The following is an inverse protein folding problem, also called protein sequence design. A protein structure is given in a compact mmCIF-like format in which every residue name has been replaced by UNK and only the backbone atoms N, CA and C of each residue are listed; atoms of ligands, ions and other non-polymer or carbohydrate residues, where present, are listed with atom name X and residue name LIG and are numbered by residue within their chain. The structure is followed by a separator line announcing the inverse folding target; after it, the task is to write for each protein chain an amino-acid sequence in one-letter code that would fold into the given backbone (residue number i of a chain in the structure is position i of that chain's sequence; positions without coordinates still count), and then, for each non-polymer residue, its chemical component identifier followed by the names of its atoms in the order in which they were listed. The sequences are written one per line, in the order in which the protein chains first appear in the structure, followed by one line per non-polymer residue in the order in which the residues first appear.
data_IF_162262705194
#
_entry.id   IF_162262705194
#
_cell.length_a   1.000
_cell.length_b   1.000
_cell.length_c   1.000
_cell.angle_alpha   90.00
_cell.angle_beta   90.00
_cell.angle_gamma   90.00
#
_symmetry.space_group_name_H-M   'P 1'
#
loop_
_entity.id
_entity.type
_entity.pdbx_description
1 polymer ?
#
# COMPACT_ATOMS: atom_id res chain seq x y z
N UNK A 1 49.14 44.15 -49.56
CA UNK A 1 47.58 43.89 -49.10
C UNK A 1 47.90 42.71 -48.13
N UNK A 2 47.11 42.61 -46.88
CA UNK A 2 47.16 41.91 -45.82
C UNK A 2 45.82 41.91 -45.47
N UNK A 3 45.05 40.72 -45.88
CA UNK A 3 43.17 40.73 -45.68
C UNK A 3 43.75 39.98 -44.50
N UNK A 4 43.22 41.25 -42.99
CA UNK A 4 43.27 41.01 -41.47
C UNK A 4 41.54 39.96 -41.65
N UNK A 5 42.18 38.69 -41.47
CA UNK A 5 40.97 37.83 -41.37
C UNK A 5 40.45 38.53 -39.89
N UNK A 6 39.39 38.76 -39.63
CA UNK A 6 38.31 39.06 -38.72
C UNK A 6 37.54 37.57 -38.20
N UNK A 7 38.12 37.46 -37.62
CA UNK A 7 37.79 36.36 -36.77
C UNK A 7 36.49 36.98 -35.92
N UNK A 8 34.89 36.27 -35.65
CA UNK A 8 33.87 37.00 -35.46
C UNK A 8 34.40 36.15 -34.18
N UNK A 9 34.21 37.33 -32.93
CA UNK A 9 34.10 36.81 -31.97
C UNK A 9 33.14 35.74 -31.42
N UNK A 10 32.79 34.62 -31.63
CA UNK A 10 31.41 33.86 -31.38
C UNK A 10 31.70 32.89 -30.08
N UNK A 11 33.27 33.10 -29.71
CA UNK A 11 33.56 31.43 -28.87
C UNK A 11 33.12 31.57 -27.11
N UNK A 12 32.99 32.24 -26.72
CA UNK A 12 32.85 32.70 -25.58
C UNK A 12 31.29 32.95 -24.80
N UNK A 13 30.30 33.25 -25.26
CA UNK A 13 28.74 33.76 -24.86
C UNK A 13 28.38 32.85 -25.28
N UNK A 14 28.92 31.73 -26.59
CA UNK A 14 27.66 31.01 -26.71
C UNK A 14 28.11 29.80 -25.80
N UNK A 15 29.64 29.59 -25.82
CA UNK A 15 30.18 27.88 -24.56
C UNK A 15 29.21 28.38 -23.57
N UNK A 16 29.28 29.57 -22.85
CA UNK A 16 28.48 29.63 -21.31
C UNK A 16 27.32 29.57 -21.27
N UNK A 17 26.65 29.69 -22.58
CA UNK A 17 24.91 29.29 -23.09
C UNK A 17 24.59 27.98 -22.82
N UNK A 18 25.42 27.34 -23.60
CA UNK A 18 25.63 25.89 -23.90
C UNK A 18 25.80 24.98 -22.67
N UNK A 19 26.76 25.63 -22.10
CA UNK A 19 27.43 24.93 -20.74
C UNK A 19 26.12 25.56 -19.21
N UNK A 20 25.37 26.40 -19.30
CA UNK A 20 24.57 26.40 -18.71
C UNK A 20 23.55 25.73 -18.95
N UNK A 21 22.66 25.86 -20.63
CA UNK A 21 21.95 24.86 -20.49
C UNK A 21 22.21 23.54 -20.21
N UNK A 22 23.22 22.82 -20.50
CA UNK A 22 23.70 21.53 -20.20
C UNK A 22 23.51 20.92 -18.35
N UNK A 23 23.99 22.15 -17.75
CA UNK A 23 23.88 22.56 -16.13
C UNK A 23 22.33 22.41 -15.98
N UNK A 24 21.39 22.57 -16.22
CA UNK A 24 20.35 22.80 -16.33
C UNK A 24 19.49 21.61 -16.58
N UNK A 25 19.63 21.28 -17.66
CA UNK A 25 19.01 19.52 -18.53
C UNK A 25 19.86 18.41 -17.00
N UNK A 26 20.86 18.81 -16.51
CA UNK A 26 21.44 17.92 -15.49
C UNK A 26 20.89 17.58 -14.30
N UNK A 27 21.03 19.31 -13.73
CA UNK A 27 19.87 19.57 -12.67
C UNK A 27 18.74 18.76 -12.90
N UNK A 28 17.45 19.07 -13.71
CA UNK A 28 16.46 18.57 -14.24
C UNK A 28 16.57 16.94 -14.25
N UNK A 29 17.11 16.30 -14.88
CA UNK A 29 17.38 15.04 -14.48
C UNK A 29 17.97 14.25 -13.57
N UNK A 30 18.64 14.90 -12.51
CA UNK A 30 18.78 14.68 -11.15
C UNK A 30 17.74 15.14 -10.30
N UNK A 31 17.01 16.40 -10.26
CA UNK A 31 15.55 16.32 -9.79
C UNK A 31 14.58 15.16 -10.14
N UNK A 32 14.24 15.03 -11.44
CA UNK A 32 13.21 13.58 -11.61
C UNK A 32 13.96 12.29 -11.05
N UNK A 33 15.26 11.91 -11.08
CA UNK A 33 15.48 11.24 -10.42
C UNK A 33 15.68 11.17 -9.06
N UNK A 34 15.32 11.77 -8.38
CA UNK A 34 14.80 11.92 -7.20
C UNK A 34 14.00 12.01 -6.59
N UNK A 35 13.22 13.11 -7.32
CA UNK A 35 11.47 13.27 -7.15
C UNK A 35 10.62 11.77 -7.80
N UNK A 36 10.87 11.69 -8.70
CA UNK A 36 9.94 10.37 -9.18
C UNK A 36 9.79 8.99 -7.69
N UNK A 37 11.29 8.91 -7.04
CA UNK A 37 10.79 7.62 -6.27
C UNK A 37 10.38 8.11 -4.92
N UNK A 38 10.66 9.75 -4.68
CA UNK A 38 10.07 10.16 -3.45
C UNK A 38 8.38 10.41 -3.59
N UNK A 39 7.88 10.69 -5.14
CA UNK A 39 6.54 10.71 -5.39
C UNK A 39 5.95 9.38 -5.07
N UNK A 40 6.41 8.51 -5.47
CA UNK A 40 6.01 7.27 -5.37
C UNK A 40 5.65 6.60 -3.74
N UNK A 41 7.00 7.03 -3.47
CA UNK A 41 6.97 6.43 -2.12
C UNK A 41 5.76 6.95 -1.26
N UNK A 42 5.42 8.71 -1.64
CA UNK A 42 4.51 9.10 -1.10
C UNK A 42 2.87 8.89 -1.11
N UNK A 43 2.89 8.75 -2.52
CA UNK A 43 1.31 7.97 -3.24
C UNK A 43 1.49 6.70 -2.58
N UNK A 44 2.19 5.86 -2.16
CA UNK A 44 1.99 4.61 -1.68
C UNK A 44 1.42 4.93 -0.28
N UNK A 45 2.20 5.64 0.54
CA UNK A 45 2.15 6.21 1.90
C UNK A 45 0.64 6.40 2.14
N UNK A 46 -0.04 7.55 1.20
CA UNK A 46 -1.01 8.21 1.03
C UNK A 46 -2.07 7.72 1.30
N UNK A 47 -1.91 5.92 -0.06
CA UNK A 47 -2.89 4.91 0.10
C UNK A 47 -3.07 4.27 1.14
N UNK A 48 -2.04 3.38 1.85
CA UNK A 48 -1.75 2.85 2.86
C UNK A 48 -2.16 3.80 4.30
N UNK A 49 -2.23 4.83 4.41
CA UNK A 49 -2.47 5.94 5.84
C UNK A 49 -4.22 5.77 5.51
N UNK A 50 -4.89 6.23 4.21
CA UNK A 50 -6.33 6.31 4.28
C UNK A 50 -6.94 4.99 4.13
N UNK A 51 -6.58 3.60 3.99
CA UNK A 51 -6.89 2.69 4.27
C UNK A 51 -6.62 2.52 5.65
N UNK A 52 -5.89 2.43 6.29
CA UNK A 52 -5.57 2.51 7.77
C UNK A 52 -6.64 3.31 8.50
N UNK A 53 -6.46 4.63 7.84
CA UNK A 53 -7.61 5.24 8.83
C UNK A 53 -9.14 5.30 8.76
N UNK A 54 -9.61 4.41 7.48
CA UNK A 54 -10.72 4.05 7.24
C UNK A 54 -11.35 2.73 7.80
N UNK A 55 -9.99 1.89 7.89
CA UNK A 55 -10.61 0.79 8.63
C UNK A 55 -10.44 1.14 10.05
N UNK A 56 -9.70 1.87 10.84
CA UNK A 56 -10.04 2.08 12.27
C UNK A 56 -11.40 2.80 12.63
N UNK A 57 -11.53 3.84 11.53
CA UNK A 57 -12.87 4.35 11.26
C UNK A 57 -14.14 3.01 11.63
N UNK A 58 -14.12 2.61 10.62
CA UNK A 58 -15.37 1.10 10.73
C UNK A 58 -15.06 -0.08 11.78
N UNK A 59 -13.78 -0.07 12.55
CA UNK A 59 -13.49 -0.60 13.87
C UNK A 59 -14.46 -0.11 14.80
N UNK A 60 -14.05 1.35 14.89
CA UNK A 60 -14.91 2.25 16.04
C UNK A 60 -16.00 2.11 15.74
N UNK A 61 -16.59 2.29 14.54
CA UNK A 61 -18.23 2.45 13.97
C UNK A 61 -19.01 0.58 14.76
N UNK A 62 -18.11 -0.34 14.31
CA UNK A 62 -18.33 -1.28 14.51
C UNK A 62 -18.57 -1.95 16.12
N UNK A 63 -17.35 -1.25 16.79
CA UNK A 63 -17.32 -1.28 18.18
C UNK A 63 -18.80 -0.75 19.16
N UNK A 64 -19.01 0.86 18.61
CA UNK A 64 -19.96 1.13 18.87
C UNK A 64 -21.92 1.02 18.64
N UNK A 65 -21.50 0.00 17.54
CA UNK A 65 -23.25 -0.21 16.78
C UNK A 65 -23.35 -2.26 16.74
N UNK A 66 -23.02 -2.63 17.96
CA UNK A 66 -23.35 -3.75 18.07
C UNK A 66 -22.45 -4.93 17.61
N UNK A 67 -21.00 -4.83 17.03
CA UNK A 67 -20.19 -5.24 16.89
C UNK A 67 -19.35 -5.92 15.31
N UNK A 68 -19.12 -7.07 15.32
CA UNK A 68 -18.65 -7.33 13.87
C UNK A 68 -19.29 -8.64 13.67
N UNK A 69 -19.54 -8.73 12.80
CA UNK A 69 -20.29 -9.95 11.72
C UNK A 69 -18.84 -10.23 10.74
N UNK A 70 -18.39 -12.09 11.59
CA UNK A 70 -17.28 -12.70 10.96
C UNK A 70 -18.25 -13.56 9.54
N UNK A 71 -17.31 -13.73 8.79
CA UNK A 71 -17.80 -15.06 7.63
C UNK A 71 -17.22 -15.59 7.34
N UNK A 72 -16.88 -16.70 7.22
CA UNK A 72 -15.90 -18.07 6.78
C UNK A 72 -16.84 -19.18 6.42
N UNK A 73 -16.33 -19.73 5.29
CA UNK A 73 -16.70 -20.93 4.52
C UNK A 73 -18.28 -21.29 5.02
N UNK A 74 -19.05 -20.33 4.13
CA UNK A 74 -20.56 -19.57 4.54
C UNK A 74 -21.20 -19.95 6.22
N UNK A 75 -20.24 -19.82 7.27
CA UNK A 75 -21.13 -19.63 8.36
C UNK A 75 -20.28 -18.15 9.17
N UNK A 76 -21.83 -17.50 9.12
CA UNK A 76 -21.59 -16.09 9.76
C UNK A 76 -21.85 -16.12 11.65
N UNK A 77 -20.78 -15.86 11.86
CA UNK A 77 -21.16 -15.66 13.10
C UNK A 77 -20.94 -13.58 13.67
N UNK A 78 -21.76 -13.76 14.71
CA UNK A 78 -22.19 -12.45 15.27
C UNK A 78 -20.76 -12.24 16.80
N UNK A 79 -20.08 -10.88 16.43
CA UNK A 79 -19.36 -10.95 17.83
C UNK A 79 -19.20 -9.50 18.19
N UNK A 80 -20.00 -9.53 19.07
CA UNK A 80 -20.52 -8.08 20.38
C UNK A 80 -19.38 -7.39 20.59
N UNK A 81 -18.21 -8.24 20.92
CA UNK A 81 -17.05 -7.52 21.84
C UNK A 81 -15.63 -8.18 21.10
N UNK A 82 -15.21 -6.88 20.35
CA UNK A 82 -14.12 -6.41 19.70
C UNK A 82 -13.45 -7.36 19.69
N UNK A 83 -13.29 -7.81 18.20
CA UNK A 83 -12.43 -8.35 17.54
C UNK A 83 -11.92 -7.60 16.43
N UNK A 84 -12.02 -6.44 16.42
CA UNK A 84 -11.95 -5.54 15.37
C UNK A 84 -10.41 -4.96 15.47
N UNK A 85 -10.24 -4.38 16.62
CA UNK A 85 -9.37 -3.61 16.72
C UNK A 85 -7.69 -4.68 17.44
N UNK A 86 -7.98 -5.52 17.76
CA UNK A 86 -6.70 -6.80 17.41
C UNK A 86 -6.44 -7.01 15.95
N UNK A 87 -7.31 -6.85 15.18
CA UNK A 87 -6.81 -7.37 13.40
C UNK A 87 -6.08 -5.96 12.99
N UNK A 88 -7.07 -4.81 13.17
CA UNK A 88 -5.88 -3.64 12.86
C UNK A 88 -4.90 -2.82 13.29
N UNK A 89 -4.53 -3.29 14.35
CA UNK A 89 -3.38 -2.88 14.99
C UNK A 89 -2.21 -4.28 14.78
N UNK A 90 -2.43 -5.28 14.39
CA UNK A 90 -1.56 -6.68 13.80
C UNK A 90 -1.27 -5.99 12.56
N UNK A 91 -2.27 -6.02 11.47
CA UNK A 91 -2.23 -4.94 10.09
C UNK A 91 -1.05 -3.96 9.98
N UNK A 92 -1.44 -3.16 11.16
CA UNK A 92 -0.73 -1.75 11.33
C UNK A 92 0.70 -2.01 11.91
N UNK A 93 0.98 -3.10 12.24
CA UNK A 93 2.39 -3.54 12.94
C UNK A 93 2.82 -4.41 11.76
N UNK A 94 2.09 -5.26 10.69
CA UNK A 94 2.82 -5.73 9.35
C UNK A 94 3.43 -4.63 8.66
N UNK A 95 2.54 -3.48 8.94
CA UNK A 95 2.70 -2.26 7.49
C UNK A 95 2.20 -2.61 6.32
N UNK A 96 2.65 -1.28 5.37
CA UNK A 96 2.14 -1.82 3.58
C UNK A 96 3.00 -3.07 3.44
N UNK A 97 2.20 -3.91 2.44
CA UNK A 97 2.34 -4.90 2.33
C UNK A 97 2.62 -4.55 1.11
N UNK A 98 2.63 -5.45 0.10
CA UNK A 98 2.86 -5.06 -1.71
C UNK A 98 1.75 -4.82 -2.13
N UNK A 99 1.00 -3.96 -2.96
CA UNK A 99 0.28 -3.53 -3.90
C UNK A 99 -0.62 -4.43 -5.05
N UNK A 100 -1.42 -5.51 -4.31
CA UNK A 100 -1.99 -6.06 -5.87
C UNK A 100 -3.22 -5.69 -5.85
N UNK A 101 -3.68 -6.12 -7.23
CA UNK A 101 -5.18 -5.85 -7.87
C UNK A 101 -6.26 -7.50 -8.06
N UNK A 102 -5.69 -8.09 -8.21
CA UNK A 102 -6.41 -9.18 -8.31
C UNK A 102 -6.67 -9.98 -6.65
N UNK A 103 -8.41 -10.50 -6.62
CA UNK A 103 -8.16 -11.25 -5.15
C UNK A 103 -7.92 -13.01 -5.63
N UNK A 104 -7.29 -13.51 -4.45
CA UNK A 104 -7.06 -14.70 -4.71
C UNK A 104 -8.05 -16.06 -4.79
N UNK A 105 -7.45 -16.62 -5.59
CA UNK A 105 -8.92 -17.72 -5.43
C UNK A 105 -8.86 -18.36 -4.32
N UNK A 106 -10.07 -19.09 -3.52
CA UNK A 106 -10.12 -19.64 -2.36
C UNK A 106 -10.96 -19.13 -0.98
N UNK A 107 -11.06 -19.65 -0.33
CA UNK A 107 -11.86 -18.90 1.10
C UNK A 107 -11.11 -18.15 1.38
N UNK A 108 -11.64 -17.31 1.70
CA UNK A 108 -11.42 -16.38 2.83
C UNK A 108 -11.85 -15.83 3.81
N UNK A 109 -11.15 -15.47 4.98
CA UNK A 109 -12.15 -14.59 6.47
C UNK A 109 -12.86 -13.41 5.81
N UNK A 110 -14.16 -12.91 6.35
CA UNK A 110 -14.44 -11.86 5.69
C UNK A 110 -15.19 -11.12 7.05
N UNK A 111 -14.97 -10.04 7.18
CA UNK A 111 -14.88 -9.00 8.42
C UNK A 111 -15.87 -8.00 8.07
N UNK A 112 -17.24 -8.24 8.30
CA UNK A 112 -18.28 -7.01 8.37
C UNK A 112 -18.63 -6.41 9.59
N UNK A 113 -18.47 -4.57 9.13
CA UNK A 113 -18.29 -4.16 10.35
C UNK A 113 -19.59 -3.37 10.90
N UNK A 114 -20.51 -3.59 9.81
CA UNK A 114 -21.78 -3.05 9.76
C UNK A 114 -21.71 -1.66 9.19
N UNK A 115 -20.82 -0.85 9.14
CA UNK A 115 -21.33 0.28 8.43
C UNK A 115 -20.91 0.23 7.03
N UNK A 116 -21.35 -0.96 6.25
CA UNK A 116 -21.22 -1.22 5.00
C UNK A 116 -19.54 -1.71 4.25
N UNK A 117 -18.77 -1.42 5.41
CA UNK A 117 -17.22 -2.01 4.92
C UNK A 117 -17.04 -3.17 5.28
N UNK A 118 -15.84 -3.68 4.39
CA UNK A 118 -16.26 -5.51 4.69
C UNK A 118 -14.25 -5.24 4.44
N UNK A 119 -13.98 -5.96 5.33
CA UNK A 119 -12.11 -6.83 5.60
C UNK A 119 -12.19 -8.21 5.29
N UNK A 120 -11.45 -8.11 4.30
CA UNK A 120 -11.47 -10.02 3.69
C UNK A 120 -9.87 -10.84 3.82
N UNK A 121 -9.87 -11.27 4.10
CA UNK A 121 -8.43 -11.89 4.97
C UNK A 121 -8.06 -13.30 3.68
N UNK A 122 -7.40 -13.27 3.50
CA UNK A 122 -6.73 -14.99 2.69
C UNK A 122 -5.29 -15.55 2.77
N UNK A 123 -5.47 -16.51 3.64
CA UNK A 123 -4.08 -17.39 3.42
C UNK A 123 -3.48 -17.39 2.15
N UNK A 124 -2.42 -16.85 1.73
CA UNK A 124 -1.78 -16.74 -0.06
C UNK A 124 -0.01 -17.59 0.59
N UNK A 125 0.52 -18.36 -0.67
CA UNK A 125 1.49 -18.43 -0.59
C UNK A 125 2.44 -17.09 -1.02
N UNK A 126 3.79 -16.12 -0.28
CA UNK A 126 3.73 -15.09 -0.73
C UNK A 126 5.50 -15.37 -1.81
N UNK A 127 4.83 -15.39 -2.94
CA UNK A 127 6.54 -15.64 -3.97
C UNK A 127 6.68 -14.89 -4.21
N UNK A 128 7.83 -14.67 -3.40
CA UNK A 128 9.08 -13.78 -3.87
C UNK A 128 10.15 -13.43 -2.69
N UNK A 129 9.71 -14.02 -1.47
CA UNK A 129 10.72 -14.07 -0.28
C UNK A 129 12.12 -14.04 -0.71
N UNK A 130 12.80 -13.64 -0.01
CA UNK A 130 14.56 -13.97 -0.22
C UNK A 130 14.79 -15.49 0.23
N UNK A 131 13.73 -15.99 1.28
CA UNK A 131 14.22 -18.04 1.80
C UNK A 131 13.33 -18.32 0.35
N UNK A 132 14.49 -19.73 0.30
CA UNK A 132 13.31 -20.34 -0.58
C UNK A 132 12.23 -21.08 0.02
N UNK A 133 11.81 -21.36 1.05
CA UNK A 133 10.93 -21.55 2.05
C UNK A 133 9.20 -20.91 1.47
N UNK A 134 8.54 -21.66 0.87
CA UNK A 134 6.76 -21.02 0.34
C UNK A 134 6.87 -20.13 1.59
N UNK A 135 7.07 -18.90 2.24
CA UNK A 135 6.27 -18.03 3.37
C UNK A 135 4.75 -18.10 3.16
N UNK A 136 3.99 -18.34 3.90
CA UNK A 136 2.46 -18.20 3.72
C UNK A 136 2.11 -16.86 4.40
N UNK A 137 1.72 -15.87 3.61
CA UNK A 137 1.48 -14.58 4.46
C UNK A 137 -0.17 -14.11 4.21
N UNK A 138 -0.29 -13.01 4.19
CA UNK A 138 -1.77 -12.82 4.55
C UNK A 138 -2.06 -11.76 3.14
N UNK A 139 -3.20 -12.04 2.74
CA UNK A 139 -4.08 -10.88 1.52
C UNK A 139 -4.77 -10.51 2.09
N UNK A 140 -4.80 -8.85 2.22
CA UNK A 140 -5.81 -8.27 2.93
C UNK A 140 -6.57 -7.47 1.61
N UNK A 141 -8.12 -7.46 1.84
CA UNK A 141 -8.56 -7.09 0.78
C UNK A 141 -9.68 -6.24 1.58
N UNK A 142 -10.04 -4.71 1.61
CA UNK A 142 -10.88 -3.63 2.45
C UNK A 142 -11.47 -2.88 1.80
N UNK A 143 -12.52 -3.24 1.36
CA UNK A 143 -13.43 -2.74 0.59
C UNK A 143 -14.26 -1.25 1.36
N UNK A 144 -14.47 -0.14 0.91
CA UNK A 144 -14.77 0.88 1.60
C UNK A 144 -16.46 0.93 1.18
N UNK A 145 -17.20 1.52 2.39
CA UNK A 145 -18.18 1.91 2.47
C UNK A 145 -18.83 2.49 0.49
N UNK A 146 -17.93 2.70 0.08
CA UNK A 146 -18.36 3.32 -1.45
C UNK A 146 -18.44 2.46 -2.29
N UNK A 147 -17.57 1.18 -2.05
CA UNK A 147 -17.10 -0.19 -3.07
C UNK A 147 -15.89 -0.27 -3.97
N UNK A 148 -15.02 0.87 -3.57
CA UNK A 148 -13.69 0.80 -4.05
C UNK A 148 -13.24 -0.51 -3.02
N UNK A 149 -11.76 -0.95 -3.74
CA UNK A 149 -11.49 -2.46 -2.66
C UNK A 149 -9.81 -1.83 -2.53
N UNK A 150 -9.53 -1.50 -1.34
CA UNK A 150 -8.04 -1.57 -1.41
C UNK A 150 -7.41 -3.11 -0.96
N UNK A 151 -6.35 -3.26 -2.09
CA UNK A 151 -6.04 -4.79 -1.12
C UNK A 151 -3.90 -4.84 -1.56
N UNK A 152 -3.77 -5.54 -1.23
CA UNK A 152 -2.46 -6.02 -0.53
C UNK A 152 -2.09 -6.99 0.11
N UNK A 153 -0.77 -7.88 -0.43
CA UNK A 153 -0.22 -9.23 0.68
C UNK A 153 1.30 -8.61 1.18
N UNK A 154 0.92 -9.39 2.18
CA UNK A 154 2.17 -9.21 3.68
C UNK A 154 2.76 -10.44 3.28
N UNK A 155 3.78 -10.75 3.43
CA UNK A 155 4.78 -11.71 4.65
C UNK A 155 5.01 -11.37 5.80
N UNK A 156 5.01 -9.71 6.41
CA UNK A 156 5.36 -9.74 7.85
C UNK A 156 3.91 -9.86 8.76
N UNK A 157 2.97 -10.51 8.46
CA UNK A 157 1.70 -11.51 9.17
C UNK A 157 1.64 -12.46 8.27
N UNK A 158 1.65 -13.37 9.77
CA UNK A 158 0.98 -15.14 9.69
C UNK A 158 0.03 -15.06 9.59
N UNK A 159 -0.70 -15.93 9.08
CA UNK A 159 -2.37 -16.00 9.25
C UNK A 159 -2.46 -17.10 10.54
N UNK A 160 -1.46 -17.66 11.27
CA UNK A 160 -1.82 -18.11 12.61
C UNK A 160 -2.62 -16.76 13.92
N UNK A 161 -1.54 -15.80 12.95
CA UNK A 161 -1.72 -14.44 14.40
C UNK A 161 -3.06 -13.72 13.76
N UNK A 162 -3.58 -14.05 12.37
CA UNK A 162 -4.64 -13.13 11.83
C UNK A 162 -5.98 -14.21 12.74
N UNK A 163 -5.33 -15.41 12.26
CA UNK A 163 -6.77 -16.47 13.55
C UNK A 163 -6.64 -15.94 14.79
N UNK A 164 -5.75 -16.16 15.08
CA UNK A 164 -5.63 -15.50 16.74
C UNK A 164 -5.74 -14.50 17.44
N UNK A 165 -6.05 -13.51 16.77
CA UNK A 165 -6.90 -12.21 16.41
C UNK A 165 -8.19 -11.98 16.19
N UNK A 166 -8.89 -12.85 15.49
CA UNK A 166 -9.76 -13.31 14.59
C UNK A 166 -10.63 -13.79 16.38
N UNK A 167 -12.06 -12.91 16.51
CA UNK A 167 -12.77 -13.73 17.67
C UNK A 167 -12.87 -15.22 17.45
N UNK A 168 -11.83 -16.70 18.30
CA UNK A 168 -12.51 -17.38 18.05
C UNK A 168 -14.19 -18.16 18.07
N UNK A 169 -14.36 -18.75 16.53
CA UNK A 169 -15.77 -19.82 16.89
C UNK A 169 -15.33 -20.74 17.74
N UNK A 170 -16.40 -20.50 18.58
CA UNK A 170 -16.33 -21.28 20.20
C UNK A 170 -17.61 -22.70 19.58
#
# INVERSE_FOLDING_TARGET
MYEAFREAPQSKKDRSRLKLGLWITLAAVLLALTATPLVWASRQSAGYRRYMDALNGSVLYAREHDGVWLERAGSRVHYPQLAGAGISEKLRQAGMGKRQQELPEGEGVTLDFGDGSLLRLWEVPIRGGYTPEETFGVFVAYTYPDGETYCYDTDNLGWDRVVDSLPSAG
#
